data_IF_167243216720
#
_entry.id   IF_167243216720
#
_cell.length_a   1.000
_cell.length_b   1.000
_cell.length_c   1.000
_cell.angle_alpha   90.00
_cell.angle_beta   90.00
_cell.angle_gamma   90.00
#
_symmetry.space_group_name_H-M   'P 1'
#
loop_
_entity.id
_entity.type
_entity.pdbx_description
1 polymer ?
#
# COMPACT_ATOMS: atom_id res chain seq x y z
N UNK A 1 14.66 3.46 -24.55
CA UNK A 1 14.08 2.36 -23.27
C UNK A 1 14.36 2.57 -21.73
N UNK A 2 13.55 3.87 -21.27
CA UNK A 2 13.83 3.89 -19.80
C UNK A 2 13.48 2.98 -18.91
N UNK A 3 14.73 2.36 -18.52
CA UNK A 3 14.77 1.48 -17.21
C UNK A 3 14.21 2.04 -16.50
N UNK A 4 12.58 1.37 -15.96
CA UNK A 4 12.38 2.69 -14.39
C UNK A 4 13.19 1.77 -13.27
N UNK A 5 14.21 2.52 -12.82
CA UNK A 5 14.76 2.53 -11.66
C UNK A 5 13.71 1.87 -10.80
N UNK A 6 13.80 0.95 -10.18
CA UNK A 6 12.77 0.12 -9.09
C UNK A 6 12.58 0.96 -7.65
N UNK A 7 11.76 2.74 -7.86
CA UNK A 7 11.85 3.07 -6.55
C UNK A 7 10.82 2.81 -5.80
N UNK A 8 11.27 2.37 -4.70
CA UNK A 8 10.45 2.18 -3.48
C UNK A 8 9.69 3.19 -3.24
N UNK A 9 8.40 2.62 -3.22
CA UNK A 9 7.17 3.55 -2.66
C UNK A 9 6.63 3.21 -1.14
N UNK A 10 6.37 4.57 -0.63
CA UNK A 10 6.40 4.37 0.89
C UNK A 10 4.78 3.88 0.64
N UNK A 11 4.35 3.45 2.10
CA UNK A 11 3.44 2.90 2.45
C UNK A 11 2.09 3.70 2.04
N UNK A 12 2.59 5.05 2.17
CA UNK A 12 1.50 6.46 2.10
C UNK A 12 1.31 6.75 0.43
N UNK A 13 2.25 6.88 -0.09
CA UNK A 13 2.34 7.02 -1.66
C UNK A 13 1.17 5.61 -2.19
N UNK A 14 1.81 4.71 -1.66
CA UNK A 14 1.04 3.32 -2.71
C UNK A 14 -0.73 3.35 -2.03
N UNK A 15 -1.18 3.91 -0.49
CA UNK A 15 -2.55 4.55 -0.10
C UNK A 15 -3.24 5.32 -0.90
N UNK A 16 -1.87 6.57 -1.27
CA UNK A 16 -3.10 7.48 -2.10
C UNK A 16 -3.38 7.11 -3.66
N UNK A 17 -2.58 6.11 -4.05
CA UNK A 17 -2.38 5.85 -5.05
C UNK A 17 -3.89 4.42 -5.79
N UNK A 18 -3.99 4.07 -4.42
CA UNK A 18 -5.14 2.68 -4.47
C UNK A 18 -6.29 3.55 -3.93
N UNK A 19 -6.23 4.78 -3.26
CA UNK A 19 -7.17 5.59 -2.70
C UNK A 19 -7.68 6.21 -4.13
N UNK A 20 -6.94 7.15 -4.90
CA UNK A 20 -7.67 7.43 -6.16
C UNK A 20 -7.69 6.87 -7.18
N UNK A 21 -7.36 5.82 -7.50
CA UNK A 21 -7.74 4.64 -8.31
C UNK A 21 -8.77 4.15 -8.18
N UNK A 22 -9.52 3.74 -6.58
CA UNK A 22 -10.76 3.40 -6.28
C UNK A 22 -12.19 4.41 -6.71
N UNK A 23 -11.47 5.79 -6.48
CA UNK A 23 -12.47 7.02 -6.27
C UNK A 23 -12.51 7.27 -7.94
N UNK A 24 -11.69 7.24 -8.99
CA UNK A 24 -11.94 7.38 -10.60
C UNK A 24 -11.81 6.33 -11.51
N UNK A 25 -12.08 5.19 -10.81
CA UNK A 25 -11.63 3.72 -11.57
C UNK A 25 -10.59 4.09 -12.79
N UNK A 26 -9.73 4.93 -12.77
CA UNK A 26 -8.61 4.78 -13.70
C UNK A 26 -7.19 5.57 -13.25
N UNK A 27 -6.44 4.61 -13.80
CA UNK A 27 -5.03 4.45 -13.38
C UNK A 27 -4.36 5.79 -13.67
N UNK A 28 -4.92 6.30 -14.72
CA UNK A 28 -4.28 7.64 -15.81
C UNK A 28 -4.61 8.59 -14.69
N UNK A 29 -5.90 9.25 -14.12
CA UNK A 29 -6.17 10.10 -13.53
C UNK A 29 -5.16 10.26 -11.93
N UNK A 30 -5.44 8.73 -11.79
CA UNK A 30 -4.75 8.39 -10.30
C UNK A 30 -3.30 8.92 -10.61
N UNK A 31 -2.59 8.14 -11.65
CA UNK A 31 -1.07 9.02 -11.62
C UNK A 31 -0.89 10.43 -12.01
N UNK A 32 -1.87 11.32 -12.48
CA UNK A 32 -1.98 13.14 -12.91
C UNK A 32 -2.09 13.37 -11.44
N UNK A 33 -3.07 12.45 -11.08
CA UNK A 33 -3.10 13.33 -9.13
C UNK A 33 -1.77 13.01 -8.58
N UNK A 34 -1.50 11.84 -8.63
CA UNK A 34 0.22 11.96 -8.06
C UNK A 34 0.93 12.71 -8.67
N UNK A 35 1.23 12.59 -9.91
CA UNK A 35 2.38 13.71 -9.90
C UNK A 35 1.89 15.11 -9.38
N UNK A 36 0.67 15.94 -9.88
CA UNK A 36 0.42 16.90 -8.70
C UNK A 36 0.81 17.17 -7.37
N UNK A 37 0.60 16.14 -6.54
CA UNK A 37 0.89 16.01 -5.29
C UNK A 37 2.22 15.90 -4.73
N UNK A 38 3.36 14.87 -5.47
CA UNK A 38 4.08 14.38 -5.09
C UNK A 38 4.95 14.78 -6.01
N UNK A 39 5.01 15.69 -7.41
CA UNK A 39 5.97 16.00 -8.43
C UNK A 39 6.75 15.21 -8.64
N UNK A 40 6.15 13.69 -9.01
CA UNK A 40 7.33 12.47 -8.89
C UNK A 40 6.84 11.56 -9.88
N UNK A 41 7.64 11.07 -10.76
CA UNK A 41 7.25 9.95 -11.64
C UNK A 41 6.18 8.49 -11.22
N UNK A 42 4.98 8.51 -10.84
CA UNK A 42 4.09 7.24 -10.73
C UNK A 42 4.43 6.03 -11.06
N UNK A 43 3.58 5.31 -10.56
CA UNK A 43 4.30 3.72 -11.12
C UNK A 43 3.50 3.15 -12.32
N UNK A 44 3.74 2.46 -12.53
CA UNK A 44 2.89 2.01 -14.05
C UNK A 44 1.38 1.41 -13.65
N UNK A 45 0.58 1.55 -14.47
CA UNK A 45 -0.74 1.34 -14.30
C UNK A 45 -0.98 -0.34 -13.87
N UNK A 46 0.03 -1.17 -14.33
CA UNK A 46 -0.12 -2.91 -13.81
C UNK A 46 0.20 -3.06 -12.52
N UNK A 47 1.14 -1.96 -12.06
CA UNK A 47 1.50 -2.03 -10.50
C UNK A 47 0.72 -1.40 -9.35
N UNK A 48 -0.45 -0.42 -10.36
CA UNK A 48 -1.46 0.67 -9.44
C UNK A 48 -2.79 -0.54 -9.38
N UNK A 49 -2.77 -1.38 -10.41
CA UNK A 49 -3.94 -1.93 -10.41
C UNK A 49 -3.70 -3.39 -9.30
N UNK A 50 -2.37 -4.08 -9.41
CA UNK A 50 -1.92 -4.86 -8.71
C UNK A 50 -1.85 -4.90 -7.24
N UNK A 51 -1.98 -3.56 -6.94
CA UNK A 51 -1.73 -2.83 -5.27
C UNK A 51 -3.61 -3.26 -4.91
N UNK A 52 -4.27 -2.36 -5.80
CA UNK A 52 -5.41 -2.41 -5.85
C UNK A 52 -6.30 -3.45 -5.65
N UNK A 53 -6.18 -4.63 -6.22
CA UNK A 53 -6.60 -5.95 -6.23
C UNK A 53 -5.98 -6.09 -5.13
N UNK A 54 -4.98 -6.54 -4.56
CA UNK A 54 -4.46 -6.97 -3.58
C UNK A 54 -4.84 -6.02 -2.36
N UNK A 55 -5.22 -4.87 -1.99
CA UNK A 55 -5.94 -4.33 -1.18
C UNK A 55 -7.14 -4.66 -1.04
N UNK A 56 -8.15 -5.17 -1.96
CA UNK A 56 -9.57 -5.76 -1.94
C UNK A 56 -9.29 -7.04 -1.28
N UNK A 57 -8.79 -7.77 -1.68
CA UNK A 57 -8.65 -9.02 -1.22
C UNK A 57 -7.88 -9.21 0.63
N UNK A 58 -7.03 -8.51 0.61
CA UNK A 58 -5.69 -8.24 2.16
C UNK A 58 -6.27 -7.36 2.72
N UNK A 59 -6.93 -6.31 2.36
CA UNK A 59 -7.23 -5.06 3.52
C UNK A 59 -6.06 -4.04 3.23
N UNK A 60 -4.61 -4.77 2.88
CA UNK A 60 -3.42 -3.95 3.09
C UNK A 60 -2.65 -3.72 1.89
N UNK A 61 -2.31 -2.62 2.32
CA UNK A 61 -1.58 -1.66 0.82
C UNK A 61 0.22 -2.55 0.67
N UNK A 62 0.18 -2.67 1.89
CA UNK A 62 2.06 -3.05 1.30
C UNK A 62 2.07 -4.64 1.36
N UNK A 63 2.95 -4.48 1.03
CA UNK A 63 3.11 -6.57 0.90
C UNK A 63 4.04 -6.54 2.09
N UNK A 64 3.17 -7.10 2.79
CA UNK A 64 3.89 -7.21 4.34
C UNK A 64 4.33 -8.61 3.74
N UNK A 65 5.86 -8.82 4.04
CA UNK A 65 6.26 -10.02 3.62
C UNK A 65 6.12 -10.91 4.88
N UNK A 66 5.03 -12.16 5.08
CA UNK A 66 4.73 -12.48 5.80
C UNK A 66 5.30 -12.87 7.75
N UNK A 67 6.57 -12.59 7.59
CA UNK A 67 7.78 -12.16 8.81
C UNK A 67 7.47 -11.36 9.29
N UNK A 68 6.64 -10.18 8.88
CA UNK A 68 6.09 -9.45 10.13
C UNK A 68 4.72 -9.30 10.57
N UNK A 69 3.80 -9.77 9.98
CA UNK A 69 2.48 -10.72 10.77
C UNK A 69 2.91 -11.20 11.26
N UNK A 70 3.93 -12.58 11.49
CA UNK A 70 4.35 -13.36 13.14
C UNK A 70 4.51 -12.18 13.92
N UNK A 71 5.20 -10.90 13.99
CA UNK A 71 5.81 -9.85 15.01
C UNK A 71 4.43 -9.65 15.84
N UNK A 72 3.62 -9.09 15.19
CA UNK A 72 2.23 -8.34 15.58
C UNK A 72 2.01 -9.69 16.25
N UNK A 73 1.48 -10.62 15.61
CA UNK A 73 0.46 -11.27 16.05
C UNK A 73 1.20 -12.58 17.61
N UNK A 74 2.42 -12.30 17.61
CA UNK A 74 2.57 -12.96 18.82
C UNK A 74 3.80 -11.85 19.97
N UNK A 75 3.22 -11.30 19.73
CA UNK A 75 3.07 -9.74 20.70
C UNK A 75 2.36 -9.90 21.91
N UNK A 76 2.62 -10.57 22.88
CA UNK A 76 2.47 -11.24 24.11
C UNK A 76 1.44 -9.98 25.09
N UNK A 77 1.67 -8.80 24.60
CA UNK A 77 1.15 -7.45 25.26
C UNK A 77 0.05 -7.58 25.49
N UNK A 78 -0.95 -7.77 25.07
CA UNK A 78 -2.20 -8.34 24.98
C UNK A 78 -2.83 -9.36 25.62
N UNK A 79 -2.27 -10.36 26.20
CA UNK A 79 -2.80 -11.35 27.20
C UNK A 79 -2.46 -10.79 28.74
N UNK A 80 -2.09 -9.85 29.06
CA UNK A 80 -1.68 -9.68 30.77
C UNK A 80 -2.58 -8.84 31.47
N UNK A 81 -3.70 -8.61 30.91
CA UNK A 81 -5.00 -8.00 32.04
C UNK A 81 -6.56 -8.13 31.83
N UNK A 82 -6.34 -9.77 32.44
CA UNK A 82 -7.73 -10.40 32.55
C UNK A 82 -7.09 -11.23 34.12
N UNK A 83 -6.03 -10.92 34.86
CA UNK A 83 -6.32 -11.50 36.09
C UNK A 83 -5.95 -10.13 37.11
N UNK A 84 -6.24 -9.92 37.68
CA UNK A 84 -6.25 -8.89 38.93
C UNK A 84 -7.59 -8.82 39.45
N UNK A 85 -7.56 -10.27 40.67
CA UNK A 85 -8.77 -10.35 41.77
C UNK A 85 -9.19 -9.57 42.32
#
# INVERSE_FOLDING_TARGET
MAAQARRVFSAFERAKLVCWFEETKSASMAARRYRSVFNAEPPQMDVIRKWHNNFMETGSVTDTTALEHEKFRASPILQSREHRV
#
